data_IF_924283591978
#
_entry.id   IF_924283591978
#
_cell.length_a   1.000
_cell.length_b   1.000
_cell.length_c   1.000
_cell.angle_alpha   90.00
_cell.angle_beta   90.00
_cell.angle_gamma   90.00
#
_symmetry.space_group_name_H-M   'P 1'
#
loop_
_entity.id
_entity.type
_entity.pdbx_description
1 polymer ?
#
# COMPACT_ATOMS: atom_id res chain seq x y z
N UNK A 1 2.24 -2.55 9.69
CA UNK A 1 3.61 -2.50 9.28
C UNK A 1 4.02 -2.36 10.33
N UNK A 2 5.30 -2.90 10.72
CA UNK A 2 6.16 -2.98 11.76
C UNK A 2 7.82 -2.89 11.62
N UNK A 3 8.29 -2.80 12.91
CA UNK A 3 9.84 -3.04 12.58
C UNK A 3 10.38 -1.64 11.70
N UNK A 4 10.02 -0.59 12.23
CA UNK A 4 10.60 0.37 11.58
C UNK A 4 12.23 0.98 12.26
N UNK A 5 13.11 0.99 10.82
CA UNK A 5 14.20 1.73 11.27
C UNK A 5 14.10 2.96 10.48
N UNK A 6 14.68 4.16 11.05
CA UNK A 6 14.75 5.52 10.66
C UNK A 6 16.01 6.23 10.65
N UNK A 7 16.44 6.52 9.29
CA UNK A 7 17.64 7.12 9.25
C UNK A 7 17.58 8.95 8.62
N UNK A 8 17.75 9.81 10.09
CA UNK A 8 17.32 10.97 9.72
C UNK A 8 18.74 11.78 9.30
N UNK A 9 18.81 12.97 8.27
CA UNK A 9 19.38 13.94 7.82
C UNK A 9 18.72 15.42 7.99
N UNK A 10 18.76 16.01 8.99
CA UNK A 10 18.74 17.15 9.19
C UNK A 10 16.83 17.29 9.02
N UNK A 11 16.47 17.87 7.88
CA UNK A 11 14.97 17.98 7.52
C UNK A 11 14.23 17.37 6.57
N UNK A 12 15.08 16.09 6.30
CA UNK A 12 14.85 14.34 5.37
C UNK A 12 15.17 13.73 6.30
N UNK A 13 14.32 12.59 6.03
CA UNK A 13 14.34 11.07 6.61
C UNK A 13 14.52 9.88 5.56
N UNK A 14 15.13 8.85 5.74
CA UNK A 14 14.40 7.22 5.27
C UNK A 14 13.79 6.62 6.42
N UNK A 15 12.41 5.91 5.80
CA UNK A 15 11.64 5.58 6.94
C UNK A 15 11.75 3.26 6.12
N UNK A 16 12.74 2.96 6.30
CA UNK A 16 12.33 1.15 6.02
C UNK A 16 12.04 0.34 7.06
N UNK A 17 10.45 0.10 6.71
CA UNK A 17 9.28 -0.82 7.47
C UNK A 17 9.01 -1.87 6.90
N UNK A 18 9.01 -3.35 7.75
CA UNK A 18 8.39 -4.55 7.28
C UNK A 18 6.77 -4.48 7.28
N UNK A 19 5.86 -4.48 6.16
CA UNK A 19 4.43 -5.21 5.42
C UNK A 19 4.02 -5.84 5.29
N UNK A 20 2.66 -6.10 5.60
CA UNK A 20 1.51 -7.15 5.47
C UNK A 20 0.22 -6.54 4.95
N UNK A 21 0.03 -6.82 4.02
CA UNK A 21 -1.34 -5.92 3.32
C UNK A 21 -1.93 -7.24 2.87
N UNK A 22 -3.20 -7.29 3.27
CA UNK A 22 -4.91 -8.20 2.76
C UNK A 22 -6.13 -7.14 2.47
N UNK A 23 -5.93 -7.29 0.85
CA UNK A 23 -7.11 -6.52 0.61
C UNK A 23 -8.19 -7.99 0.41
N UNK A 24 -9.05 -7.21 0.20
CA UNK A 24 -10.51 -8.56 0.13
C UNK A 24 -11.76 -7.62 -0.67
N UNK A 25 -12.05 -8.55 -1.87
CA UNK A 25 -13.30 -8.03 -2.32
C UNK A 25 -14.19 -9.09 -2.62
N UNK A 26 -15.62 -9.16 -1.94
CA UNK A 26 -16.85 -9.91 -2.76
C UNK A 26 -16.81 -9.92 -4.00
N UNK A 27 -17.15 -10.98 -4.72
CA UNK A 27 -16.74 -11.29 -5.94
C UNK A 27 -17.67 -12.67 -6.30
N UNK A 28 -17.72 -12.90 -7.60
CA UNK A 28 -18.65 -14.23 -7.85
C UNK A 28 -16.96 -15.09 -8.78
N UNK A 29 -15.89 -14.35 -8.92
CA UNK A 29 -14.78 -14.96 -9.64
C UNK A 29 -13.62 -15.34 -8.75
N UNK A 30 -13.06 -16.54 -8.79
CA UNK A 30 -12.18 -17.01 -7.99
C UNK A 30 -12.26 -16.28 -6.00
N UNK A 31 -10.99 -16.38 -5.61
CA UNK A 31 -10.77 -15.91 -4.33
C UNK A 31 -11.37 -14.62 -4.03
N UNK A 32 -11.83 -14.42 -2.63
CA UNK A 32 -11.90 -12.88 -2.00
C UNK A 32 -11.15 -12.24 -1.72
N UNK A 33 -9.71 -12.64 -1.32
CA UNK A 33 -8.77 -12.26 -0.80
C UNK A 33 -7.72 -12.12 -1.71
N UNK A 34 -6.49 -10.79 -1.90
CA UNK A 34 -5.40 -11.03 -2.42
C UNK A 34 -3.83 -10.72 -0.89
N UNK A 35 -3.61 -10.99 -0.45
CA UNK A 35 -2.41 -10.94 0.93
C UNK A 35 -0.57 -10.51 -0.13
N UNK A 36 -0.15 -10.13 0.29
CA UNK A 36 1.02 -9.57 -0.19
C UNK A 36 1.98 -9.03 1.28
N UNK A 37 3.37 -9.58 0.70
CA UNK A 37 4.60 -9.18 2.45
C UNK A 37 5.51 -8.48 1.40
N UNK A 38 6.46 -7.56 2.17
CA UNK A 38 7.21 -7.07 1.69
C UNK A 38 8.10 -5.64 2.62
N UNK A 39 8.67 -4.77 2.59
CA UNK A 39 9.03 -3.95 3.06
C UNK A 39 8.97 -2.43 1.86
N UNK A 40 8.57 -1.27 2.87
CA UNK A 40 8.31 -0.30 2.41
C UNK A 40 9.69 0.57 2.86
N UNK A 41 10.06 1.50 1.35
CA UNK A 41 11.58 2.35 1.54
C UNK A 41 10.44 3.97 1.45
N UNK A 42 10.47 4.70 2.38
CA UNK A 42 9.78 5.93 2.46
C UNK A 42 10.72 6.69 2.56
N UNK A 43 10.54 7.70 1.88
CA UNK A 43 11.23 9.12 1.82
C UNK A 43 10.22 10.38 2.69
N UNK A 44 11.32 11.03 3.45
CA UNK A 44 10.18 11.64 4.36
C UNK A 44 11.10 12.97 4.61
N UNK A 45 10.01 14.16 4.25
CA UNK A 45 10.63 15.48 4.33
C UNK A 45 9.74 16.11 5.85
N UNK A 46 10.36 17.39 6.47
CA UNK A 46 10.12 17.77 7.75
C UNK A 46 9.26 19.25 6.85
N UNK A 47 8.44 19.25 6.86
CA UNK A 47 7.48 20.98 6.29
C UNK A 47 7.08 21.70 7.48
N UNK A 48 7.49 22.81 8.06
CA UNK A 48 6.99 23.09 8.81
C UNK A 48 7.18 22.28 10.55
N UNK A 49 8.28 22.09 10.59
CA UNK A 49 8.03 21.34 11.85
C UNK A 49 7.27 20.10 11.72
N UNK A 50 6.17 19.72 11.00
CA UNK A 50 6.12 17.99 10.42
C UNK A 50 6.68 17.20 9.49
N UNK A 51 6.71 16.19 9.97
CA UNK A 51 7.60 15.24 8.74
C UNK A 51 6.29 14.46 8.08
N UNK A 52 6.43 14.31 6.83
CA UNK A 52 5.31 13.76 5.71
C UNK A 52 5.64 12.82 4.93
N UNK A 53 5.45 12.14 4.28
CA UNK A 53 5.70 10.99 3.24
C UNK A 53 5.94 11.75 1.79
N UNK A 54 7.52 12.39 1.67
CA UNK A 54 7.45 12.39 0.11
C UNK A 54 7.45 11.08 -0.77
N UNK A 55 7.73 10.17 -0.64
CA UNK A 55 7.85 8.78 -1.84
C UNK A 55 7.76 8.02 -0.83
N UNK A 56 7.09 6.96 -1.46
CA UNK A 56 6.77 5.34 -1.12
C UNK A 56 7.30 4.56 -2.07
N UNK A 57 8.18 3.68 -1.80
CA UNK A 57 8.79 2.54 -2.43
C UNK A 57 8.67 1.41 -1.92
N UNK A 58 7.59 0.69 -2.51
CA UNK A 58 7.10 -0.68 -1.75
C UNK A 58 7.91 -2.02 -2.45
N UNK A 59 8.56 -2.82 -2.28
CA UNK A 59 9.29 -3.73 -2.28
C UNK A 59 8.54 -5.50 -1.88
N UNK A 60 8.09 -6.14 -2.94
CA UNK A 60 6.97 -6.92 -2.94
C UNK A 60 8.32 -8.09 -2.54
N UNK A 61 7.94 -8.98 -1.58
CA UNK A 61 8.24 -10.10 -1.28
C UNK A 61 8.15 -11.67 -1.84
N UNK A 62 6.67 -11.79 -1.36
CA UNK A 62 5.86 -12.59 -1.81
C UNK A 62 4.53 -11.87 -1.73
N UNK A 63 3.42 -12.73 -3.06
CA UNK A 63 2.17 -12.49 -2.70
C UNK A 63 1.40 -14.16 -2.99
N UNK A 64 -0.03 -13.46 -2.40
CA UNK A 64 -0.55 -14.89 -2.82
C UNK A 64 -2.60 -14.63 -2.58
N UNK A 65 -3.19 -15.67 -2.97
CA UNK A 65 -4.54 -15.22 -3.71
C UNK A 65 -5.21 -14.55 -5.31
N UNK A 66 -6.02 -14.04 -4.99
CA UNK A 66 -6.44 -13.43 -6.13
C UNK A 66 -6.43 -12.00 -6.48
N UNK A 67 -5.19 -12.16 -7.28
CA UNK A 67 -4.65 -10.68 -7.79
C UNK A 67 -5.54 -9.72 -8.73
N UNK A 68 -6.68 -10.16 -9.28
CA UNK A 68 -7.09 -9.83 -9.81
C UNK A 68 -8.54 -9.01 -9.38
N UNK A 69 -8.96 -9.18 -7.94
CA UNK A 69 -9.79 -8.10 -7.32
C UNK A 69 -9.18 -6.79 -7.31
N UNK A 70 -7.64 -6.42 -7.01
CA UNK A 70 -7.23 -5.07 -7.42
C UNK A 70 -8.08 -4.43 -8.07
N UNK A 71 -7.92 -4.92 -10.00
CA UNK A 71 -8.47 -4.23 -11.17
C UNK A 71 -10.40 -4.29 -10.96
N UNK A 72 -10.70 -5.52 -10.53
CA UNK A 72 -12.01 -5.46 -10.13
C UNK A 72 -13.05 -4.88 -9.21
N UNK A 73 -11.89 -4.31 -7.90
CA UNK A 73 -12.01 -2.84 -7.22
C UNK A 73 -12.64 -1.91 -7.77
N UNK A 74 -11.33 -1.69 -8.52
CA UNK A 74 -10.66 0.08 -9.21
C UNK A 74 -12.36 0.21 -10.27
N UNK A 75 -12.72 -1.20 -10.85
CA UNK A 75 -14.01 -0.92 -12.22
C UNK A 75 -14.88 -0.07 -11.30
N UNK A 76 -15.03 -1.42 -9.93
CA UNK A 76 -16.45 -1.56 -9.49
C UNK A 76 -16.70 -0.09 -8.66
N UNK A 77 -15.46 0.97 -7.95
CA UNK A 77 -15.55 2.06 -7.89
C UNK A 77 -15.52 3.19 -8.45
N UNK A 78 -14.95 2.72 -10.15
CA UNK A 78 -15.31 3.46 -11.16
C UNK A 78 -16.90 3.90 -11.56
N UNK A 79 -17.93 2.35 -11.14
CA UNK A 79 -19.02 1.94 -12.08
C UNK A 79 -19.80 2.96 -10.73
N UNK A 80 -19.43 2.58 -9.64
CA UNK A 80 -20.22 3.27 -8.24
C UNK A 80 -20.32 4.87 -8.44
N UNK A 81 -19.29 5.62 -8.78
CA UNK A 81 -18.95 7.18 -8.82
C UNK A 81 -19.84 7.74 -9.68
N UNK A 82 -20.05 6.92 -11.09
CA UNK A 82 -21.09 7.21 -11.97
C UNK A 82 -22.97 7.17 -12.29
N UNK A 83 -22.81 6.11 -10.57
CA UNK A 83 -24.37 5.84 -10.30
C UNK A 83 -24.76 4.50 -10.84
N UNK A 84 -24.14 3.80 -11.60
CA UNK A 84 -24.12 2.22 -12.49
C UNK A 84 -24.42 1.01 -11.58
N UNK A 85 -23.73 0.96 -10.26
CA UNK A 85 -23.79 -0.06 -9.60
C UNK A 85 -24.72 -0.60 -8.56
#
# INVERSE_FOLDING_TARGET
MSNPIVDIDGERAQCRMYMKAEHFLQNNQGSPDFALGGYYIDQLEKVNGKWLINTVTLKILWNRGNRHIMSMASALGARKLKGEA
#
